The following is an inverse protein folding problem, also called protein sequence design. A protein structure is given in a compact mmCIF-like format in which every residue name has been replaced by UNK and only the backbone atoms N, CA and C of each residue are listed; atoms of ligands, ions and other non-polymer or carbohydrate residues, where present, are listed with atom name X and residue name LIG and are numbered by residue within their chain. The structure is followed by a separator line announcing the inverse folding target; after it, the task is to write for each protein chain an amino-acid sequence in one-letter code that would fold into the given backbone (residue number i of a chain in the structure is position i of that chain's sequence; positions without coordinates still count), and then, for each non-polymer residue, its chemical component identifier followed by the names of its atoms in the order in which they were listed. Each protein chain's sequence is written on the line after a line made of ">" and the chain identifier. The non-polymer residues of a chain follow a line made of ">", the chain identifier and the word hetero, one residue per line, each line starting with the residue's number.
data_IF_580922938130
#
_entry.id   IF_580922938130
#
_cell.length_a   1.000
_cell.length_b   1.000
_cell.length_c   1.000
_cell.angle_alpha   90.00
_cell.angle_beta   90.00
_cell.angle_gamma   90.00
#
_symmetry.space_group_name_H-M   'P 1'
#
loop_
_entity.id
_entity.type
_entity.pdbx_description
1 polymer ?
#
# COMPACT_ATOMS: atom_id res chain seq x y z
N UNK A 1 12.60 12.15 30.60
CA UNK A 1 12.59 10.89 29.82
C UNK A 1 11.79 10.66 29.14
N UNK A 2 12.14 10.54 27.49
CA UNK A 2 11.46 10.38 26.23
C UNK A 2 10.69 9.29 26.47
N UNK A 3 9.14 9.70 26.23
CA UNK A 3 8.36 8.69 25.78
C UNK A 3 8.35 7.99 24.42
N UNK A 4 8.88 6.76 24.46
CA UNK A 4 9.11 6.15 23.16
C UNK A 4 7.56 5.75 22.73
N UNK A 5 6.96 5.19 23.57
CA UNK A 5 5.80 4.78 23.17
C UNK A 5 5.02 5.69 22.74
N UNK A 6 5.50 6.67 22.81
CA UNK A 6 4.20 8.59 22.00
C UNK A 6 4.76 8.80 21.05
N UNK A 7 6.25 8.22 20.70
CA UNK A 7 6.96 8.70 19.40
C UNK A 7 6.82 7.50 18.39
N UNK A 8 6.45 5.87 18.79
CA UNK A 8 6.26 5.10 17.96
C UNK A 8 4.80 5.24 17.45
N UNK A 9 3.72 5.44 18.72
CA UNK A 9 2.88 5.58 18.03
C UNK A 9 2.35 6.91 17.01
N UNK A 10 2.88 8.43 17.15
CA UNK A 10 2.82 8.90 16.52
C UNK A 10 3.79 8.95 15.21
N UNK A 11 4.63 8.10 14.70
CA UNK A 11 5.25 7.65 13.81
C UNK A 11 4.09 6.48 12.69
N UNK A 12 3.69 5.72 13.35
CA UNK A 12 3.23 4.96 12.80
C UNK A 12 1.66 5.45 12.69
N UNK A 13 1.03 6.53 13.25
CA UNK A 13 -0.38 7.26 12.78
C UNK A 13 0.43 7.87 11.47
N UNK A 14 1.49 8.49 11.60
CA UNK A 14 2.10 9.41 10.26
C UNK A 14 2.21 8.65 8.92
N UNK A 15 2.65 7.44 9.45
CA UNK A 15 2.97 6.20 8.03
C UNK A 15 1.31 5.85 7.73
N UNK A 16 0.10 5.33 8.65
CA UNK A 16 -0.76 5.30 7.98
C UNK A 16 -1.24 6.54 7.03
N UNK A 17 -1.29 7.84 7.53
CA UNK A 17 -1.95 8.72 7.20
C UNK A 17 -0.75 8.62 5.47
N UNK A 18 0.29 8.36 5.44
CA UNK A 18 0.69 8.54 3.81
C UNK A 18 0.34 7.53 3.27
N UNK A 19 0.49 6.13 3.92
CA UNK A 19 -0.27 4.86 3.07
C UNK A 19 -2.05 5.71 2.32
N UNK A 20 -2.90 5.90 3.28
CA UNK A 20 -3.78 6.33 2.69
C UNK A 20 -4.21 7.50 1.66
N UNK A 21 -3.27 8.67 1.88
CA UNK A 21 -3.11 9.72 1.12
C UNK A 21 -2.44 9.42 -0.28
N UNK A 22 -1.29 8.21 -0.32
CA UNK A 22 -1.09 7.47 -1.44
C UNK A 22 -2.21 6.80 -2.53
N UNK A 23 -3.20 6.19 -1.37
CA UNK A 23 -4.12 5.34 -2.50
C UNK A 23 -5.28 6.47 -2.67
N UNK A 24 -5.47 7.26 -2.18
CA UNK A 24 -6.27 8.62 -2.67
C UNK A 24 -5.53 9.24 -3.81
N UNK A 25 -4.38 9.68 -3.83
CA UNK A 25 -3.40 10.50 -4.57
C UNK A 25 -3.31 9.18 -6.52
N UNK A 26 -3.12 7.94 -5.73
CA UNK A 26 -3.31 6.83 -6.83
C UNK A 26 -4.69 6.67 -8.01
N UNK A 27 -5.42 6.65 -7.05
CA UNK A 27 -7.10 6.36 -7.06
C UNK A 27 -7.39 7.83 -7.94
N UNK A 28 -7.04 9.15 -7.81
CA UNK A 28 -7.31 10.59 -8.30
C UNK A 28 -7.15 9.96 -9.82
N UNK A 29 -5.36 9.72 -9.77
CA UNK A 29 -4.54 10.02 -10.66
C UNK A 29 -5.11 8.82 -12.22
N UNK A 30 -5.91 7.43 -11.54
CA UNK A 30 -6.36 6.62 -12.09
C UNK A 30 -7.96 6.95 -12.57
N UNK A 31 -7.93 7.77 -12.43
CA UNK A 31 -9.57 8.50 -12.67
C UNK A 31 -9.93 9.11 -13.35
N UNK A 32 -8.47 10.22 -13.15
CA UNK A 32 -8.67 11.44 -14.70
C UNK A 32 -7.00 11.41 -15.56
N UNK A 33 -6.85 10.15 -15.46
CA UNK A 33 -6.01 10.13 -16.71
C UNK A 33 -6.10 10.11 -17.82
N UNK A 34 -6.06 10.57 -19.36
CA UNK A 34 -6.20 10.72 -20.29
C UNK A 34 -6.43 9.06 -20.88
N UNK A 35 -7.63 8.90 -21.82
CA UNK A 35 -7.20 7.79 -22.51
C UNK A 35 -6.21 7.67 -23.48
N UNK A 36 -5.63 6.54 -23.45
CA UNK A 36 -4.15 6.32 -24.62
C UNK A 36 -4.59 6.77 -25.95
N UNK A 37 -5.58 6.43 -25.77
CA UNK A 37 -6.48 6.57 -27.45
C UNK A 37 -6.57 8.17 -27.83
N UNK A 38 -6.64 9.10 -26.61
CA UNK A 38 -6.57 10.44 -26.73
C UNK A 38 -5.30 10.91 -26.66
N UNK A 39 -4.44 10.68 -25.65
CA UNK A 39 -2.97 11.06 -25.45
C UNK A 39 -2.02 9.96 -24.89
N UNK A 40 -0.99 9.58 -25.61
CA UNK A 40 -0.18 8.41 -25.41
C UNK A 40 0.61 8.92 -23.93
N UNK A 41 1.27 10.05 -24.91
CA UNK A 41 1.70 10.81 -23.96
C UNK A 41 1.32 11.24 -22.67
N UNK A 42 0.08 11.86 -22.37
CA UNK A 42 -0.70 12.21 -20.49
C UNK A 42 -1.02 10.86 -20.42
N UNK A 43 -1.63 9.84 -20.81
CA UNK A 43 -1.08 8.60 -20.59
C UNK A 43 -0.23 8.20 -19.72
N UNK A 44 1.41 8.10 -20.64
CA UNK A 44 2.10 7.83 -19.67
C UNK A 44 2.92 8.79 -18.62
N UNK A 45 2.45 9.83 -18.77
CA UNK A 45 3.02 10.48 -17.80
C UNK A 45 2.09 10.52 -16.64
N UNK A 46 0.65 10.31 -16.56
CA UNK A 46 -0.32 9.49 -15.38
C UNK A 46 0.36 8.16 -14.79
N UNK A 47 0.73 7.52 -15.58
CA UNK A 47 1.15 6.08 -15.48
C UNK A 47 3.02 6.19 -14.53
N UNK A 48 3.60 7.09 -14.85
CA UNK A 48 4.93 7.41 -14.33
C UNK A 48 4.61 8.25 -13.25
N UNK A 49 3.61 8.94 -12.89
CA UNK A 49 3.12 9.47 -11.69
C UNK A 49 2.81 8.15 -10.71
N UNK A 50 1.82 7.34 -11.38
CA UNK A 50 1.24 6.33 -10.29
C UNK A 50 2.67 5.10 -9.83
N UNK A 51 3.77 5.28 -10.50
CA UNK A 51 4.92 4.22 -10.24
C UNK A 51 5.73 5.33 -9.21
N UNK A 52 5.85 6.49 -9.49
CA UNK A 52 6.54 7.23 -8.49
C UNK A 52 5.96 7.46 -6.88
N UNK A 53 4.88 7.72 -6.77
CA UNK A 53 3.75 7.72 -5.82
C UNK A 53 3.77 6.54 -5.19
N UNK A 54 3.47 4.96 -5.42
CA UNK A 54 4.24 3.72 -4.98
C UNK A 54 5.48 4.12 -4.39
N UNK A 55 6.32 3.98 -5.56
CA UNK A 55 7.65 3.99 -4.95
C UNK A 55 7.90 5.19 -3.92
N UNK A 56 8.12 6.31 -3.74
CA UNK A 56 8.70 7.29 -2.81
C UNK A 56 7.40 7.19 -1.80
N UNK A 57 6.01 7.40 -2.09
CA UNK A 57 5.36 7.70 -0.59
C UNK A 57 4.41 6.40 -0.30
N UNK A 58 4.09 5.68 -1.07
CA UNK A 58 3.23 4.45 -0.74
C UNK A 58 4.43 3.39 0.30
N UNK A 59 5.42 2.75 -0.13
CA UNK A 59 6.52 2.00 0.07
C UNK A 59 6.75 2.60 1.14
N UNK A 60 7.84 3.65 1.49
CA UNK A 60 8.24 3.90 2.33
C UNK A 60 7.27 4.40 3.83
N UNK A 61 6.33 4.99 3.62
CA UNK A 61 4.80 5.30 4.54
C UNK A 61 4.53 3.89 5.17
N UNK A 62 4.37 2.65 4.22
CA UNK A 62 4.33 1.28 4.88
C UNK A 62 4.99 0.71 5.55
N UNK A 63 6.64 0.89 5.56
CA UNK A 63 7.69 0.28 6.05
C UNK A 63 7.86 1.26 7.56
N UNK A 64 7.24 2.72 7.43
CA UNK A 64 7.59 3.27 8.50
C UNK A 64 5.66 2.53 9.21
N UNK A 65 5.19 2.39 8.84
CA UNK A 65 3.88 1.68 10.00
C UNK A 65 4.16 0.37 10.45
N UNK A 66 5.32 -0.40 9.59
CA UNK A 66 5.47 -1.63 9.86
C UNK A 66 6.58 -1.34 10.90
N UNK A 67 7.45 -0.35 10.86
CA UNK A 67 8.74 -0.58 11.93
C UNK A 67 8.53 0.22 13.16
N UNK A 68 7.41 1.26 13.11
CA UNK A 68 6.62 1.47 14.33
C UNK A 68 5.48 1.17 14.77
N UNK A 69 4.91 0.34 14.40
CA UNK A 69 3.83 -1.19 14.76
C UNK A 69 4.78 -2.06 15.71
N UNK A 70 6.35 -2.48 14.70
CA UNK A 70 6.27 -3.53 15.76
C UNK A 70 7.37 -2.98 16.83
N UNK A 71 7.90 -1.46 16.57
CA UNK A 71 8.66 -1.33 18.12
C UNK A 71 7.43 -0.79 18.95
N UNK A 72 5.97 -0.19 19.10
CA UNK A 72 5.34 0.02 19.59
C UNK A 72 5.01 -1.70 20.23
N UNK A 73 5.05 -2.88 20.08
CA UNK A 73 4.80 -3.95 20.24
C UNK A 73 6.05 -4.21 21.43
N UNK A 74 6.96 -4.09 20.92
CA UNK A 74 8.44 -4.61 21.23
C UNK A 74 8.01 -3.44 22.98
N UNK A 75 7.68 -2.13 22.48
CA UNK A 75 8.06 -1.65 24.10
C UNK A 75 6.72 -1.40 24.84
N UNK A 76 5.87 -2.58 24.25
CA UNK A 76 4.44 -2.49 25.21
C UNK A 76 4.07 -3.94 25.47
N UNK A 77 4.45 -4.75 26.89
CA UNK A 77 3.86 -5.86 27.05
C UNK A 77 2.31 -6.22 27.06
N UNK A 78 1.68 -5.04 27.15
CA UNK A 78 -0.08 -5.47 26.96
C UNK A 78 -0.35 -6.24 25.36
N UNK A 79 0.58 -5.62 24.32
CA UNK A 79 0.59 -5.87 22.83
C UNK A 79 1.11 -7.15 22.98
N UNK A 80 2.28 -7.63 23.18
CA UNK A 80 3.18 -8.69 22.97
C UNK A 80 2.34 -9.85 23.19
N UNK A 81 1.09 -9.60 24.32
CA UNK A 81 0.52 -10.51 25.15
C UNK A 81 -1.17 -10.86 23.93
N UNK A 82 -1.24 -9.78 23.62
CA UNK A 82 -2.15 -8.98 22.82
C UNK A 82 -2.37 -10.61 20.90
N UNK A 83 -3.66 -11.21 20.82
CA UNK A 83 -3.16 -12.20 19.64
C UNK A 83 -3.55 -11.29 18.41
N UNK A 84 -4.52 -10.21 19.02
CA UNK A 84 -5.30 -9.62 17.80
C UNK A 84 -3.75 -8.44 17.36
N UNK A 85 -2.48 -8.23 18.08
CA UNK A 85 -1.71 -7.38 18.12
C UNK A 85 -0.85 -7.81 16.90
N UNK A 86 -0.76 -9.04 17.19
CA UNK A 86 0.78 -10.33 16.45
C UNK A 86 -0.57 -10.41 14.79
N UNK A 87 -1.82 -10.77 14.58
CA UNK A 87 -2.51 -10.83 13.46
C UNK A 87 -2.53 -9.39 12.70
N UNK A 88 -2.64 -8.09 13.26
CA UNK A 88 -2.61 -6.81 12.90
C UNK A 88 -1.25 -6.94 11.98
N UNK A 89 0.02 -7.26 12.99
CA UNK A 89 1.74 -7.46 12.19
C UNK A 89 1.70 -8.25 11.45
N UNK A 90 1.02 -8.98 11.46
CA UNK A 90 1.32 -9.90 9.78
C UNK A 90 0.39 -9.76 8.87
N UNK A 91 -1.07 -9.20 9.36
CA UNK A 91 -1.31 -8.43 8.05
C UNK A 91 -0.70 -7.17 7.55
N UNK A 92 0.07 -6.11 7.98
CA UNK A 92 0.70 -5.17 8.07
C UNK A 92 2.22 -5.53 6.73
N UNK A 93 2.69 -6.77 7.35
CA UNK A 93 3.76 -7.57 6.68
C UNK A 93 3.33 -7.69 5.21
N UNK A 94 2.04 -8.74 5.24
CA UNK A 94 1.71 -9.31 3.91
C UNK A 94 1.52 -8.04 3.04
N UNK A 95 0.99 -6.85 3.44
CA UNK A 95 0.71 -5.73 3.29
C UNK A 95 2.05 -4.93 2.31
N UNK A 96 3.35 -5.23 2.82
CA UNK A 96 4.74 -4.89 2.65
C UNK A 96 4.94 -5.36 1.68
N UNK A 97 4.91 -6.83 1.86
CA UNK A 97 5.14 -7.65 0.45
C UNK A 97 4.63 -7.57 -0.59
N UNK A 98 2.90 -7.49 -0.87
CA UNK A 98 2.53 -7.25 -1.46
C UNK A 98 2.17 -6.13 -2.50
N UNK A 99 2.73 -5.13 -1.28
CA UNK A 99 2.80 -3.42 -2.22
C UNK A 99 4.08 -3.45 -2.72
N UNK A 100 5.15 -4.03 -2.86
CA UNK A 100 6.88 -4.41 -3.62
C UNK A 100 6.28 -5.39 -4.54
N UNK A 101 5.35 -6.52 -4.49
CA UNK A 101 5.29 -7.26 -5.61
C UNK A 101 4.36 -7.02 -6.37
N UNK A 102 3.00 -7.01 -5.75
CA UNK A 102 2.11 -6.57 -6.78
C UNK A 102 1.75 -5.42 -7.44
N UNK A 103 1.59 -4.24 -6.55
CA UNK A 103 1.38 -2.80 -6.95
C UNK A 103 2.85 -1.99 -7.48
N UNK A 104 3.89 -1.72 -6.66
CA UNK A 104 4.76 -0.94 -7.08
C UNK A 104 5.76 -1.76 -8.48
N UNK A 105 5.92 -3.26 -8.33
CA UNK A 105 5.91 -4.17 -9.78
C UNK A 105 5.27 -3.33 -10.94
N UNK A 106 3.79 -3.82 -10.68
CA UNK A 106 3.06 -3.58 -11.57
C UNK A 106 2.99 -1.83 -12.20
N UNK A 107 2.84 -1.86 -11.48
CA UNK A 107 3.02 0.36 -11.77
C UNK A 107 3.99 0.31 -12.63
N UNK A 108 5.24 0.17 -12.13
CA UNK A 108 6.60 -0.06 -12.73
C UNK A 108 6.05 -0.26 -14.21
N UNK A 109 5.87 -1.31 -14.88
CA UNK A 109 6.01 -2.08 -15.62
C UNK A 109 4.99 -1.60 -16.59
N UNK A 110 3.51 -1.36 -15.95
CA UNK A 110 2.76 -0.37 -16.93
C UNK A 110 3.46 0.94 -17.65
N UNK A 111 3.73 1.75 -16.62
CA UNK A 111 4.65 2.74 -16.60
C UNK A 111 5.96 2.78 -17.88
N UNK A 112 6.44 1.55 -17.54
CA UNK A 112 7.51 1.48 -18.41
C UNK A 112 6.86 1.23 -20.80
N UNK A 113 5.87 0.28 -20.14
CA UNK A 113 4.94 0.14 -21.19
C UNK A 113 4.08 1.54 -21.94
N UNK A 114 3.84 2.31 -20.88
CA UNK A 114 3.14 3.17 -21.98
C UNK A 114 3.98 4.20 -22.00
N UNK A 115 5.42 4.71 -21.71
CA UNK A 115 6.33 5.32 -21.83
C UNK A 115 6.64 5.07 -23.47
N UNK A 116 7.14 3.90 -23.32
CA UNK A 116 7.72 3.00 -24.83
C UNK A 116 6.58 3.18 -25.73
N UNK A 117 5.47 2.89 -25.38
CA UNK A 117 3.89 3.48 -26.41
C UNK A 117 4.30 4.84 -26.99
N UNK A 118 4.47 5.66 -25.28
CA UNK A 118 4.58 7.11 -26.02
C UNK A 118 5.45 7.86 -27.29
N UNK A 119 6.99 6.58 -27.11
CA UNK A 119 7.98 7.26 -28.02
C UNK A 119 7.47 6.64 -29.16
N UNK A 120 6.75 5.32 -29.29
CA UNK A 120 6.73 4.97 -30.57
C UNK A 120 5.68 5.30 -31.71
N UNK A 121 4.55 6.14 -30.66
CA UNK A 121 3.60 6.58 -31.14
C UNK A 121 2.56 5.54 -31.43
N UNK A 122 2.36 4.34 -31.35
CA UNK A 122 1.63 2.86 -31.36
C UNK A 122 1.34 2.19 -30.39
N UNK A 123 0.90 1.02 -30.03
CA UNK A 123 0.85 0.27 -28.84
C UNK A 123 0.44 -1.18 -29.30
N UNK A 124 0.02 -2.05 -28.48
CA UNK A 124 -1.02 -3.14 -28.63
C UNK A 124 -2.24 -2.67 -27.03
N UNK A 125 -2.98 -2.71 -27.59
CA UNK A 125 -4.44 -2.67 -26.58
C UNK A 125 -4.61 -3.67 -25.75
N UNK A 126 -4.29 -5.18 -26.47
CA UNK A 126 -4.61 -6.19 -25.63
C UNK A 126 -3.28 -6.25 -24.26
N UNK A 127 -1.99 -6.13 -24.60
CA UNK A 127 -1.00 -6.18 -23.77
C UNK A 127 -0.91 -4.81 -22.79
N UNK A 128 -1.38 -3.54 -23.03
CA UNK A 128 -1.87 -2.69 -22.09
C UNK A 128 -3.18 -3.04 -21.33
N UNK A 129 -4.17 -3.69 -21.92
CA UNK A 129 -5.62 -3.90 -21.13
C UNK A 129 -4.74 -5.09 -19.87
N UNK A 130 -4.33 -5.94 -20.01
CA UNK A 130 -3.55 -6.59 -19.39
C UNK A 130 -2.73 -6.81 -17.79
N UNK A 131 -2.01 -5.18 -18.69
CA UNK A 131 -1.16 -4.80 -17.88
C UNK A 131 -1.89 -4.01 -16.72
N UNK A 132 -2.97 -3.40 -16.93
CA UNK A 132 -3.52 -2.45 -16.23
C UNK A 132 -4.53 -3.20 -15.72
N UNK A 133 -5.20 -4.15 -15.97
CA UNK A 133 -6.07 -5.00 -15.21
C UNK A 133 -5.18 -5.75 -13.90
N UNK A 134 -4.66 -5.90 -14.23
CA UNK A 134 -3.26 -6.62 -13.31
C UNK A 134 -2.75 -6.02 -12.19
N UNK A 135 -2.44 -4.39 -12.77
CA UNK A 135 -2.11 -3.39 -11.70
C UNK A 135 -3.41 -2.65 -10.73
N UNK A 136 -4.72 -2.80 -11.33
CA UNK A 136 -5.82 -2.22 -11.06
C UNK A 136 -6.36 -3.12 -9.73
N UNK A 137 -6.08 -4.48 -9.75
CA UNK A 137 -6.48 -5.54 -9.00
C UNK A 137 -5.66 -5.51 -8.21
N UNK A 138 -4.40 -5.46 -8.61
CA UNK A 138 -3.21 -5.95 -7.16
C UNK A 138 -3.75 -4.21 -6.01
N UNK A 139 -4.12 -3.17 -6.73
CA UNK A 139 -4.54 -2.12 -5.90
C UNK A 139 -5.77 -2.30 -5.31
N UNK A 140 -6.69 -2.60 -5.83
CA UNK A 140 -7.87 -2.66 -4.78
C UNK A 140 -7.84 -4.23 -4.00
N UNK A 141 -7.15 -5.20 -4.42
CA UNK A 141 -6.53 -6.34 -3.22
C UNK A 141 -5.92 -5.73 -1.53
N UNK A 142 -5.12 -4.63 -1.84
CA UNK A 142 -4.37 -4.10 -1.16
C UNK A 142 -5.24 -2.51 -0.05
N UNK A 143 -5.73 -2.29 -0.97
CA UNK A 143 -6.93 -1.64 -0.08
C UNK A 143 -7.77 -1.94 0.61
N UNK A 144 -8.41 -3.17 0.28
CA UNK A 144 -9.22 -4.22 1.34
C UNK A 144 -8.22 -4.55 2.01
N UNK A 145 -7.31 -5.20 2.15
CA UNK A 145 -6.29 -5.42 3.19
C UNK A 145 -6.31 -4.53 4.50
N UNK A 146 -5.64 -3.37 3.64
CA UNK A 146 -5.27 -2.31 4.43
C UNK A 146 -6.88 -1.65 5.17
N UNK A 147 -7.86 -1.92 4.88
CA UNK A 147 -9.21 -1.56 5.29
C UNK A 147 -9.45 -2.42 6.47
N UNK A 148 -9.47 -4.21 6.20
CA UNK A 148 -9.30 -4.83 7.21
C UNK A 148 -8.15 -5.03 8.26
N UNK A 149 -7.15 -4.22 8.14
CA UNK A 149 -5.92 -4.10 8.93
C UNK A 149 -6.70 -2.73 9.64
N UNK A 150 -7.13 -2.25 9.35
CA UNK A 150 -8.07 -0.98 10.15
C UNK A 150 -8.93 -1.58 11.68
N UNK A 151 -9.82 -2.29 10.50
CA UNK A 151 -11.04 -2.48 11.78
C UNK A 151 -10.18 -3.74 12.23
N UNK A 152 -9.63 -4.48 12.10
CA UNK A 152 -8.86 -5.44 13.51
C UNK A 152 -7.93 -4.55 14.58
N UNK A 153 -7.45 -3.33 14.10
CA UNK A 153 -7.01 -2.36 14.94
C UNK A 153 -8.12 -1.65 15.80
N UNK A 154 -9.11 -1.59 15.49
CA UNK A 154 -10.07 -0.43 15.87
C UNK A 154 -11.15 -1.83 16.94
N UNK A 155 -11.70 -2.62 16.60
CA UNK A 155 -11.95 -3.73 17.09
C UNK A 155 -12.01 -4.69 18.10
N UNK A 156 -10.09 -4.66 18.13
CA UNK A 156 -9.32 -5.51 18.95
C UNK A 156 -10.05 -7.04 18.59
N UNK A 157 -9.85 -7.93 18.25
CA UNK A 157 -10.79 -9.00 18.82
C UNK A 157 -9.87 -10.11 20.20
N UNK A 158 -11.16 -10.19 20.89
CA UNK A 158 -10.66 -10.91 22.13
C UNK A 158 -10.12 -12.35 21.82
N UNK A 159 -8.89 -12.86 20.40
CA UNK A 159 -8.97 -14.49 20.70
C UNK A 159 -8.77 -15.57 22.13
N UNK A 160 -9.64 -15.27 22.66
CA UNK A 160 -10.12 -16.31 24.09
C UNK A 160 -8.77 -17.21 24.21
N UNK A 161 -7.80 -17.30 24.53
CA UNK A 161 -7.18 -18.50 24.76
C UNK A 161 -7.56 -18.82 26.15
N UNK A 162 -8.38 -19.83 26.32
CA UNK A 162 -9.02 -20.98 26.99
C UNK A 162 -7.62 -21.85 27.62
N UNK A 163 -6.85 -21.25 28.31
CA UNK A 163 -5.83 -22.10 28.87
C UNK A 163 -6.90 -23.25 30.22
N UNK A 164 -7.45 -24.07 29.83
CA UNK A 164 -7.61 -25.30 30.78
C UNK A 164 -6.96 -25.53 31.73
N UNK A 165 -6.70 -25.04 32.76
CA UNK A 165 -5.91 -25.94 33.87
C UNK A 165 -6.29 -26.99 34.02
#
# INVERSE_FOLDING_TARGET
>A
MVNWSLIFRLLHHLGSAGVLGAFAAIIIVVTYAPAPEISLVGYAAARTSIAMISKWILVPALLLVICSGLLSMAATPAYQNAGWAWFKALLGLAMFEGTLVIVDAAARKTAEFAAAAAQAGQYDPAALANLVARDQNGLWALIGVAFANVVVGVWRPRFARQIKD
#
